data_IF_295121270330
#
_entry.id   IF_295121270330
#
_cell.length_a   1.000
_cell.length_b   1.000
_cell.length_c   1.000
_cell.angle_alpha   90.00
_cell.angle_beta   90.00
_cell.angle_gamma   90.00
#
_symmetry.space_group_name_H-M   'P 1'
#
loop_
_entity.id
_entity.type
_entity.pdbx_description
1 polymer ?
#
# COMPACT_ATOMS: atom_id res chain seq x y z
N UNK A 1 8.12 7.26 12.02
CA UNK A 1 9.74 8.10 12.71
C UNK A 1 9.95 8.03 13.86
N UNK A 2 10.85 8.28 14.47
CA UNK A 2 11.57 7.90 16.04
C UNK A 2 11.23 9.41 16.53
N UNK A 3 10.65 9.38 17.73
CA UNK A 3 11.08 10.45 18.56
C UNK A 3 12.13 10.69 19.45
N UNK A 4 12.47 11.49 20.42
CA UNK A 4 13.30 11.82 21.01
C UNK A 4 14.11 10.83 21.77
N UNK A 5 12.94 9.98 22.75
CA UNK A 5 13.44 9.09 23.74
C UNK A 5 13.53 7.62 22.81
N UNK A 6 13.47 7.62 21.21
CA UNK A 6 14.14 6.46 20.47
C UNK A 6 12.60 5.53 19.97
N UNK A 7 11.67 6.42 20.55
CA UNK A 7 9.99 5.25 20.57
C UNK A 7 9.68 5.73 18.85
N UNK A 8 9.02 4.43 18.48
CA UNK A 8 8.14 4.54 16.95
C UNK A 8 7.16 5.63 17.37
N UNK A 9 7.16 6.42 16.42
CA UNK A 9 5.61 7.11 16.60
C UNK A 9 4.94 6.72 15.33
N UNK A 10 3.36 7.53 15.04
CA UNK A 10 3.20 7.29 13.76
C UNK A 10 2.80 8.51 13.16
N UNK A 11 3.64 8.76 11.59
CA UNK A 11 3.41 10.10 11.11
C UNK A 11 2.74 10.34 10.20
N UNK A 12 1.57 9.04 9.94
CA UNK A 12 0.18 9.62 9.62
C UNK A 12 -0.34 8.35 9.56
N UNK A 13 -1.76 8.51 9.63
CA UNK A 13 -2.74 6.94 9.76
C UNK A 13 -3.71 6.86 8.41
N UNK A 14 -4.00 6.27 7.46
CA UNK A 14 -5.05 6.25 6.82
C UNK A 14 -6.20 4.89 7.38
N UNK A 15 -7.30 5.26 7.52
CA UNK A 15 -8.13 4.10 7.86
C UNK A 15 -9.39 4.13 6.43
N UNK A 16 -10.09 2.95 6.77
CA UNK A 16 -11.66 3.54 5.33
C UNK A 16 -12.76 4.33 6.70
N UNK A 17 -13.48 5.35 5.73
CA UNK A 17 -14.08 5.47 6.87
C UNK A 17 -15.66 4.72 6.77
N UNK A 18 -15.86 3.84 6.08
CA UNK A 18 -17.19 3.04 5.74
C UNK A 18 -16.89 1.21 6.37
N UNK A 19 -16.05 1.10 7.03
CA UNK A 19 -15.42 -0.32 7.54
C UNK A 19 -15.42 -0.20 8.93
N UNK A 20 -15.05 -1.18 10.04
CA UNK A 20 -15.08 -1.62 10.99
C UNK A 20 -13.23 -1.69 11.48
N UNK A 21 -13.10 -0.20 12.13
CA UNK A 21 -11.40 0.05 12.18
C UNK A 21 -11.20 -0.45 13.34
N UNK A 22 -9.75 -1.13 13.44
CA UNK A 22 -8.97 -1.60 14.35
C UNK A 22 -8.78 0.28 15.59
N UNK A 23 -8.77 1.28 14.82
CA UNK A 23 -8.18 2.55 15.75
C UNK A 23 -9.59 3.48 15.69
N UNK A 24 -9.93 3.94 16.72
CA UNK A 24 -11.52 4.03 16.69
C UNK A 24 -11.36 6.03 16.03
N UNK A 25 -9.99 6.17 16.13
CA UNK A 25 -9.62 7.83 15.93
C UNK A 25 -8.17 7.91 15.29
N UNK A 26 -7.50 8.92 14.69
CA UNK A 26 -6.88 9.11 14.16
C UNK A 26 -4.94 9.40 15.34
N UNK A 27 -4.49 8.15 15.00
CA UNK A 27 -3.08 7.96 15.89
C UNK A 27 -1.83 8.73 15.47
N UNK A 28 -2.00 9.71 14.52
CA UNK A 28 -0.59 10.32 14.15
C UNK A 28 -0.22 11.08 15.34
N UNK A 29 1.18 11.29 14.95
CA UNK A 29 1.55 11.74 16.64
C UNK A 29 2.10 10.77 17.90
N UNK A 30 1.36 9.79 17.92
CA UNK A 30 0.91 8.80 18.92
C UNK A 30 2.21 7.92 18.70
N UNK A 31 2.58 6.99 19.75
CA UNK A 31 3.70 6.01 19.68
C UNK A 31 3.27 5.01 19.56
N UNK A 32 3.83 3.96 19.13
CA UNK A 32 3.13 2.72 17.98
C UNK A 32 3.46 1.61 19.40
N UNK A 33 2.30 1.15 19.37
CA UNK A 33 1.52 0.41 20.53
C UNK A 33 2.73 -1.06 20.79
N UNK A 34 3.38 -1.08 21.82
CA UNK A 34 4.39 -2.45 22.30
C UNK A 34 4.22 -3.61 21.76
N UNK A 35 2.39 -3.95 21.20
CA UNK A 35 2.96 -5.06 20.44
C UNK A 35 3.34 -5.76 19.05
N UNK A 36 3.55 -3.98 18.21
CA UNK A 36 3.78 -3.86 17.07
C UNK A 36 5.06 -3.81 16.81
N UNK A 37 5.61 -2.75 18.18
CA UNK A 37 6.86 -2.35 18.13
C UNK A 37 8.15 -3.12 17.98
N UNK A 38 7.87 -4.47 18.19
CA UNK A 38 9.20 -5.72 17.87
C UNK A 38 9.54 -5.62 16.47
N UNK A 39 8.19 -6.06 15.67
CA UNK A 39 7.91 -5.86 14.33
C UNK A 39 8.47 -4.84 13.35
N UNK A 40 7.90 -3.48 13.60
CA UNK A 40 7.93 -2.15 13.10
C UNK A 40 9.82 -2.28 13.64
N UNK A 41 10.76 -2.03 14.54
CA UNK A 41 11.99 -2.19 14.62
C UNK A 41 12.35 -3.03 14.10
N UNK A 42 12.37 -4.53 14.06
CA UNK A 42 12.58 -5.51 12.91
C UNK A 42 13.00 -5.21 11.59
N UNK A 43 11.23 -4.68 10.76
CA UNK A 43 11.39 -4.15 9.23
C UNK A 43 12.06 -2.58 9.22
N UNK A 44 12.58 -2.13 10.62
CA UNK A 44 13.43 -0.89 10.21
C UNK A 44 14.53 -1.14 10.17
N UNK A 45 15.52 -2.42 10.57
CA UNK A 45 16.79 -2.52 11.49
C UNK A 45 17.26 -3.73 9.82
N UNK A 46 16.36 -4.73 9.48
CA UNK A 46 16.33 -5.58 8.45
C UNK A 46 16.58 -5.07 7.11
N UNK A 47 15.35 -4.44 6.62
CA UNK A 47 14.82 -4.17 5.55
C UNK A 47 14.03 -4.77 4.58
N UNK A 48 13.43 -6.09 6.05
CA UNK A 48 12.84 -6.69 5.34
C UNK A 48 11.33 -6.66 6.06
N UNK A 49 10.58 -7.17 5.16
CA UNK A 49 8.78 -7.53 5.40
C UNK A 49 8.53 -8.00 6.65
N UNK A 50 8.59 -7.69 7.72
CA UNK A 50 7.99 -8.20 8.94
C UNK A 50 6.29 -8.74 8.64
N UNK A 51 6.03 -9.99 8.64
CA UNK A 51 4.26 -10.27 8.21
C UNK A 51 4.24 -11.41 9.50
N UNK A 52 3.08 -10.82 10.27
CA UNK A 52 3.19 -11.81 11.62
C UNK A 52 1.84 -13.07 10.41
N UNK A 53 2.15 -13.94 10.84
CA UNK A 53 1.64 -15.86 10.17
C UNK A 53 -0.14 -15.64 11.18
N UNK A 54 0.42 -15.93 12.38
CA UNK A 54 -0.73 -16.01 13.21
C UNK A 54 -1.39 -14.49 13.77
N UNK A 55 -2.85 -14.52 13.10
CA UNK A 55 -3.60 -13.45 14.08
C UNK A 55 -3.54 -13.11 15.76
N UNK A 56 -3.39 -11.92 15.86
CA UNK A 56 -2.59 -11.64 17.13
C UNK A 56 -4.28 -10.78 17.63
N UNK A 57 -4.51 -10.59 19.14
CA UNK A 57 -5.69 -10.18 19.79
C UNK A 57 -5.33 -8.61 19.84
N UNK A 58 -6.11 -7.97 19.18
CA UNK A 58 -5.88 -6.48 19.51
C UNK A 58 -6.67 -5.80 20.37
N UNK A 59 -7.15 -5.44 21.66
CA UNK A 59 -8.19 -4.73 22.28
C UNK A 59 -9.73 -5.57 22.25
N UNK A 60 -9.51 -7.23 21.49
CA UNK A 60 -10.87 -7.98 21.36
C UNK A 60 -10.81 -8.27 19.60
N UNK A 61 -10.11 -8.07 18.96
CA UNK A 61 -10.29 -7.81 18.04
C UNK A 61 -8.93 -9.14 17.42
N UNK A 62 -9.14 -10.10 16.24
CA UNK A 62 -8.31 -10.69 16.42
C UNK A 62 -7.64 -9.91 14.11
N UNK A 63 -6.70 -9.73 14.70
CA UNK A 63 -5.71 -9.01 13.84
C UNK A 63 -4.87 -9.35 13.49
N UNK A 64 -4.56 -9.01 11.92
CA UNK A 64 -3.15 -9.39 11.46
C UNK A 64 -2.24 -8.38 10.98
N UNK A 65 -1.05 -8.43 11.27
CA UNK A 65 -0.27 -7.10 11.47
C UNK A 65 0.85 -7.62 10.14
N UNK A 66 1.30 -6.37 9.52
CA UNK A 66 2.86 -6.49 8.84
C UNK A 66 3.28 -5.21 8.31
N UNK A 67 4.45 -4.90 8.64
CA UNK A 67 5.28 -4.02 8.98
C UNK A 67 6.52 -3.90 7.13
N UNK A 68 5.77 -2.79 6.29
CA UNK A 68 6.84 -3.01 5.14
C UNK A 68 7.54 -2.01 5.14
N UNK A 69 9.07 -2.04 5.23
CA UNK A 69 10.26 -1.14 5.25
C UNK A 69 10.61 -0.05 3.76
N UNK A 70 10.15 1.27 4.39
CA UNK A 70 10.31 2.16 3.59
C UNK A 70 11.61 2.87 2.96
N UNK A 71 12.42 2.45 1.88
CA UNK A 71 13.11 2.74 1.26
C UNK A 71 13.56 4.06 0.50
N UNK A 72 14.65 5.22 0.21
CA UNK A 72 14.36 5.80 -0.57
C UNK A 72 15.43 5.04 -1.58
N UNK A 73 14.26 5.55 -2.65
CA UNK A 73 14.47 5.54 -4.47
C UNK A 73 16.44 5.33 -4.60
N UNK A 74 17.26 5.10 -5.13
CA UNK A 74 18.29 4.80 -5.24
C UNK A 74 18.83 6.19 -6.43
N UNK A 75 19.08 7.35 -6.45
CA UNK A 75 19.89 7.86 -7.34
C UNK A 75 20.36 7.24 -8.25
N UNK A 76 20.33 7.29 -9.55
CA UNK A 76 20.97 6.37 -10.41
C UNK A 76 22.50 6.44 -10.82
N UNK A 77 23.02 6.67 -9.60
CA UNK A 77 24.49 6.81 -9.93
C UNK A 77 25.53 6.52 -8.65
N UNK A 78 25.28 5.46 -7.91
CA UNK A 78 26.29 4.74 -6.90
C UNK A 78 25.32 3.73 -6.36
N UNK A 79 26.47 2.74 -6.65
CA UNK A 79 26.50 1.10 -6.31
C UNK A 79 25.17 0.58 -4.79
N UNK A 80 25.38 -0.05 -4.89
CA UNK A 80 24.98 -1.27 -3.86
C UNK A 80 24.61 -0.75 -2.62
N UNK A 81 24.21 0.27 -2.43
CA UNK A 81 24.03 0.40 -1.06
C UNK A 81 22.85 0.36 -0.64
N UNK A 82 22.34 -1.14 0.09
CA UNK A 82 21.26 -1.31 0.46
C UNK A 82 20.80 0.05 1.23
N UNK A 83 19.54 0.37 0.69
CA UNK A 83 19.49 2.04 1.35
C UNK A 83 18.66 1.40 2.68
N UNK A 84 19.08 2.32 3.31
CA UNK A 84 18.67 2.08 4.88
C UNK A 84 17.11 2.50 5.07
N UNK A 85 15.92 1.45 5.53
CA UNK A 85 14.59 2.33 5.66
C UNK A 85 14.95 3.98 6.23
N UNK A 86 14.13 3.97 5.98
CA UNK A 86 13.98 5.70 6.35
C UNK A 86 12.54 5.85 7.17
N UNK A 87 11.84 4.70 7.21
CA UNK A 87 10.36 4.95 7.25
C UNK A 87 9.57 3.19 7.49
N UNK A 88 8.94 2.70 7.96
CA UNK A 88 8.28 1.62 8.17
C UNK A 88 6.21 2.02 7.89
N UNK A 89 6.15 1.35 6.76
CA UNK A 89 4.33 1.33 6.61
C UNK A 89 3.86 0.20 7.56
N UNK A 90 2.98 0.31 8.53
CA UNK A 90 2.03 -0.85 8.62
C UNK A 90 0.94 -0.57 8.45
N UNK A 91 0.07 -2.19 8.03
CA UNK A 91 -0.80 -2.71 7.36
C UNK A 91 -1.50 -3.29 8.73
N UNK A 92 -2.47 -3.27 9.54
CA UNK A 92 -3.39 -3.73 9.88
C UNK A 92 -4.77 -4.08 9.68
N UNK A 93 -5.26 -5.47 9.41
CA UNK A 93 -6.14 -6.28 9.10
C UNK A 93 -7.11 -6.78 10.24
N UNK A 94 -8.24 -6.01 10.26
CA UNK A 94 -9.33 -6.38 11.19
C UNK A 94 -9.89 -7.95 10.85
N UNK A 95 -9.52 -9.01 11.44
CA UNK A 95 -10.49 -10.16 10.76
C UNK A 95 -11.55 -11.01 11.50
N UNK A 96 -12.28 -9.82 12.23
CA UNK A 96 -13.56 -9.83 12.60
C UNK A 96 -14.55 -10.10 11.33
N UNK A 97 -15.69 -11.19 11.55
CA UNK A 97 -16.64 -11.16 10.12
C UNK A 97 -15.83 -11.34 8.68
N UNK A 98 -14.75 -11.84 9.00
CA UNK A 98 -13.87 -12.37 7.33
C UNK A 98 -15.32 -13.31 6.30
N UNK A 99 -16.21 -12.35 5.94
CA UNK A 99 -16.93 -12.75 4.53
C UNK A 99 -15.59 -13.26 3.52
N UNK A 100 -15.66 -14.58 2.74
CA UNK A 100 -14.96 -14.88 1.58
C UNK A 100 -15.42 -13.75 0.48
N UNK A 101 -13.82 -13.39 0.01
CA UNK A 101 -13.99 -12.48 -0.56
C UNK A 101 -14.44 -12.80 -2.19
N UNK A 102 -15.27 -11.57 -2.98
CA UNK A 102 -15.03 -12.05 -4.16
C UNK A 102 -13.89 -12.20 -5.19
N UNK A 103 -14.17 -11.98 -6.33
CA UNK A 103 -12.83 -11.92 -7.24
C UNK A 103 -12.64 -10.48 -7.44
N UNK A 104 -13.19 -9.33 -7.54
CA UNK A 104 -13.25 -7.89 -7.52
C UNK A 104 -12.79 -7.49 -5.68
N UNK A 105 -13.21 -7.66 -5.16
CA UNK A 105 -12.29 -7.73 -3.70
C UNK A 105 -11.11 -8.00 -3.41
N UNK A 106 -10.80 -9.35 -3.61
CA UNK A 106 -9.68 -10.13 -3.92
C UNK A 106 -8.42 -9.16 -5.05
N UNK A 107 -8.82 -8.28 -6.41
CA UNK A 107 -8.14 -7.74 -7.10
C UNK A 107 -7.58 -6.30 -6.17
N UNK A 108 -8.88 -5.67 -5.77
CA UNK A 108 -8.22 -4.69 -4.74
C UNK A 108 -7.52 -4.32 -3.62
N UNK A 109 -7.46 -5.83 -3.47
CA UNK A 109 -6.23 -6.17 -1.83
C UNK A 109 -5.30 -6.46 -2.69
N UNK A 110 -4.72 -6.96 -4.11
CA UNK A 110 -3.61 -7.33 -4.51
C UNK A 110 -3.09 -5.88 -5.26
N UNK A 111 -4.03 -5.08 -5.69
CA UNK A 111 -3.57 -3.57 -5.93
C UNK A 111 -3.12 -3.06 -4.79
N UNK A 112 -4.14 -2.64 -3.60
CA UNK A 112 -3.27 -2.43 -2.42
C UNK A 112 -1.82 -2.80 -2.06
N UNK A 113 -1.79 -4.69 -2.64
CA UNK A 113 -0.60 -4.78 -1.91
C UNK A 113 0.44 -4.41 -2.77
N UNK A 114 0.29 -4.53 -3.62
CA UNK A 114 1.42 -3.79 -4.88
C UNK A 114 1.95 -2.47 -4.97
N UNK A 115 0.34 -1.42 -4.03
CA UNK A 115 1.26 -0.14 -4.34
C UNK A 115 2.09 -0.40 -2.76
N UNK A 116 1.65 -0.80 -1.68
CA UNK A 116 2.68 -1.03 -0.46
C UNK A 116 3.83 -1.40 -0.84
N UNK A 117 4.39 -2.51 -1.91
CA UNK A 117 5.36 -3.15 -1.98
C UNK A 117 6.36 -1.84 -2.76
N UNK A 118 5.24 -1.11 -4.09
CA UNK A 118 6.24 0.27 -4.75
C UNK A 118 6.41 1.45 -3.93
N UNK A 119 5.98 1.70 -2.62
CA UNK A 119 6.40 2.72 -1.87
C UNK A 119 6.77 2.26 -0.69
N UNK A 120 7.50 0.69 -0.46
CA UNK A 120 8.60 0.26 0.31
C UNK A 120 9.92 0.49 -0.24
N UNK A 121 9.43 0.27 -1.71
CA UNK A 121 10.74 -0.18 -2.34
C UNK A 121 11.05 0.96 -3.14
N UNK A 122 10.34 2.30 -2.57
CA UNK A 122 10.90 3.55 -3.26
C UNK A 122 10.48 4.02 -4.80
N UNK A 123 9.55 2.85 -5.30
CA UNK A 123 9.22 3.18 -6.98
C UNK A 123 7.98 4.01 -7.07
N UNK A 124 7.23 4.16 -6.03
CA UNK A 124 5.91 4.90 -6.09
C UNK A 124 6.01 6.16 -4.82
N UNK A 125 5.77 7.15 -5.20
CA UNK A 125 5.21 8.17 -5.90
C UNK A 125 6.10 8.08 -6.72
N UNK A 126 6.53 8.46 -8.48
CA UNK A 126 7.26 9.01 -8.69
C UNK A 126 7.48 10.33 -8.98
N UNK A 127 8.29 11.30 -8.05
CA UNK A 127 8.19 12.66 -8.35
C UNK A 127 8.99 13.16 -8.81
N UNK A 128 9.42 12.58 -10.42
CA UNK A 128 9.99 13.19 -11.35
C UNK A 128 9.17 12.88 -12.50
N UNK A 129 8.21 12.56 -12.49
CA UNK A 129 6.87 12.67 -13.61
C UNK A 129 6.23 13.96 -13.46
N UNK A 130 6.20 14.48 -14.92
CA UNK A 130 5.12 15.77 -14.50
C UNK A 130 4.24 15.73 -14.61
N UNK A 131 3.62 15.99 -13.05
CA UNK A 131 2.03 16.19 -12.49
C UNK A 131 1.49 16.79 -13.40
N UNK A 132 0.47 16.68 -13.91
CA UNK A 132 -0.14 16.85 -14.86
C UNK A 132 -1.18 18.30 -13.98
N UNK A 133 -2.16 19.23 -14.83
CA UNK A 133 -2.70 19.98 -13.47
C UNK A 133 -3.61 19.69 -12.42
N UNK A 134 -3.10 20.02 -11.60
CA UNK A 134 -3.18 19.49 -10.37
C UNK A 134 -4.94 19.74 -9.64
N UNK A 135 -5.37 18.10 -10.22
CA UNK A 135 -6.78 17.39 -9.95
C UNK A 135 -6.92 16.91 -8.92
N UNK A 136 -6.68 17.18 -7.71
CA UNK A 136 -6.74 16.27 -6.35
C UNK A 136 -5.34 15.18 -6.25
N UNK A 137 -5.68 14.41 -5.39
CA UNK A 137 -5.16 13.27 -5.24
C UNK A 137 -5.57 12.01 -5.59
N UNK A 138 -5.47 11.24 -6.66
CA UNK A 138 -6.19 10.21 -7.59
C UNK A 138 -6.76 9.23 -6.11
N UNK A 139 -7.87 8.97 -6.47
CA UNK A 139 -8.87 7.90 -5.96
C UNK A 139 -8.98 6.41 -6.31
N UNK A 140 -9.29 5.64 -5.54
CA UNK A 140 -9.26 4.34 -6.21
C UNK A 140 -10.58 4.29 -7.02
N UNK A 141 -11.93 5.08 -6.92
CA UNK A 141 -12.94 5.49 -7.47
C UNK A 141 -12.34 6.03 -8.66
N UNK A 142 -11.31 6.77 -8.75
CA UNK A 142 -11.04 7.53 -10.26
C UNK A 142 -10.76 6.50 -11.60
N UNK A 143 -10.48 5.30 -11.56
CA UNK A 143 -10.17 4.00 -12.14
C UNK A 143 -8.93 3.58 -11.78
N UNK A 144 -9.10 2.51 -11.64
CA UNK A 144 -8.04 1.45 -11.39
C UNK A 144 -7.21 0.35 -12.25
N UNK A 145 -6.14 0.39 -12.71
CA UNK A 145 -5.66 -0.37 -13.50
C UNK A 145 -4.49 -1.53 -13.13
N UNK A 146 -4.43 -2.68 -13.12
CA UNK A 146 -3.79 -3.83 -12.51
C UNK A 146 -2.62 -3.70 -13.88
N UNK A 147 -1.78 -3.71 -13.81
CA UNK A 147 -0.65 -4.28 -14.99
C UNK A 147 0.49 -5.58 -14.76
N UNK A 148 0.63 -5.99 -15.72
CA UNK A 148 1.83 -6.97 -15.30
C UNK A 148 3.30 -6.65 -15.98
N UNK A 149 4.13 -7.10 -15.75
CA UNK A 149 5.77 -6.37 -15.77
C UNK A 149 5.87 -6.72 -17.44
N UNK A 150 5.07 -6.71 -18.79
CA UNK A 150 4.93 -6.53 -20.06
C UNK A 150 4.15 -5.50 -20.26
N UNK A 151 3.00 -4.73 -19.22
CA UNK A 151 2.16 -3.63 -19.52
C UNK A 151 0.80 -4.47 -19.66
N UNK A 152 0.75 -5.92 -19.89
CA UNK A 152 -0.55 -6.37 -20.40
C UNK A 152 -1.60 -5.74 -18.83
N UNK A 153 -2.85 -5.81 -19.24
CA UNK A 153 -3.92 -5.39 -17.74
C UNK A 153 -4.12 -6.50 -17.42
N UNK A 154 -4.05 -6.69 -16.34
CA UNK A 154 -4.35 -8.20 -15.65
C UNK A 154 -5.71 -7.79 -14.54
N UNK A 155 -6.05 -6.82 -14.69
CA UNK A 155 -7.08 -6.51 -13.61
C UNK A 155 -7.97 -5.22 -14.39
N UNK A 156 -9.16 -4.92 -14.73
CA UNK A 156 -9.48 -3.65 -14.97
C UNK A 156 -10.76 -2.87 -13.85
N UNK A 157 -10.45 -1.91 -12.64
CA UNK A 157 -12.37 -1.56 -12.05
C UNK A 157 -12.71 -1.05 -12.74
N UNK A 158 -13.87 -1.41 -12.60
CA UNK A 158 -15.08 -1.06 -13.19
C UNK A 158 -15.17 0.87 -13.85
N UNK A 159 -14.86 1.55 -12.77
CA UNK A 159 -14.59 2.71 -13.60
C UNK A 159 -13.40 2.63 -14.62
N UNK A 160 -12.41 2.11 -14.42
CA UNK A 160 -11.01 2.38 -14.74
C UNK A 160 -11.91 1.55 -16.74
N UNK A 161 -12.69 0.73 -16.98
CA UNK A 161 -13.23 -0.12 -17.85
C UNK A 161 -13.97 1.27 -18.52
N UNK A 162 -14.65 2.23 -17.68
CA UNK A 162 -15.56 3.12 -18.23
C UNK A 162 -14.99 3.91 -18.95
N UNK A 163 -13.81 4.91 -18.67
CA UNK A 163 -13.06 5.50 -18.88
C UNK A 163 -12.51 5.34 -20.48
N UNK A 164 -11.69 4.20 -19.94
CA UNK A 164 -11.33 3.31 -21.56
C UNK A 164 -12.13 3.26 -22.74
N UNK A 165 -13.29 3.16 -22.24
CA UNK A 165 -14.70 2.84 -23.05
C UNK A 165 -15.05 4.26 -23.68
N UNK A 166 -14.86 5.35 -23.42
CA UNK A 166 -14.57 6.41 -23.28
C UNK A 166 -13.52 7.29 -24.10
N UNK A 167 -12.92 6.43 -24.10
CA UNK A 167 -11.12 6.98 -25.30
C UNK A 167 -11.90 5.97 -25.99
N UNK A 168 -13.00 5.11 -26.32
CA UNK A 168 -12.74 4.77 -27.97
C UNK A 168 -12.67 3.24 -27.82
N UNK A 169 -11.75 2.54 -26.52
CA UNK A 169 -11.42 1.17 -26.37
C UNK A 169 -12.85 0.32 -26.39
N UNK A 170 -12.78 -0.56 -27.55
CA UNK A 170 -14.04 -1.57 -27.57
C UNK A 170 -13.98 -2.38 -26.65
N UNK A 171 -14.72 -3.21 -26.39
CA UNK A 171 -14.63 -4.13 -25.04
C UNK A 171 -13.70 -4.69 -24.15
N UNK A 172 -13.13 -5.90 -23.69
CA UNK A 172 -12.47 -5.83 -21.99
C UNK A 172 -11.25 -5.12 -22.51
N UNK A 173 -10.64 -4.96 -21.49
CA UNK A 173 -9.03 -4.31 -21.40
C UNK A 173 -7.99 -5.68 -20.84
N UNK A 174 -8.62 -6.40 -20.33
CA UNK A 174 -7.87 -7.50 -19.69
C UNK A 174 -7.37 -8.48 -20.71
N UNK A 175 -5.81 -8.91 -20.52
CA UNK A 175 -5.33 -9.53 -21.74
C UNK A 175 -4.92 -8.04 -22.55
N UNK A 176 -5.08 -7.17 -22.59
CA UNK A 176 -4.52 -6.08 -23.60
C UNK A 176 -3.24 -5.12 -22.84
N UNK A 177 -2.44 -5.20 -24.24
CA UNK A 177 -0.99 -4.59 -23.48
C UNK A 177 -1.72 -3.08 -23.64
N UNK A 178 -1.01 -1.77 -22.89
CA UNK A 178 -0.90 -0.40 -22.87
C UNK A 178 0.27 -0.02 -23.72
N UNK A 179 1.22 -0.87 -23.10
CA UNK A 179 2.50 -0.39 -24.50
C UNK A 179 2.14 -0.55 -26.04
N UNK A 180 1.41 -0.96 -26.29
CA UNK A 180 1.61 -1.13 -27.93
C UNK A 180 0.35 -0.30 -28.25
N UNK A 181 0.39 0.95 -28.56
CA UNK A 181 0.10 1.87 -28.89
C UNK A 181 0.91 2.62 -29.68
#
# INVERSE_FOLDING_TARGET
IKNSDDEFIAAGHARPSSAPTLFYRDITGEVVNRQWARDVKHAMQSGEISEQKDPLNFQGVPTRFAAYPVRRRASTQSDEVVATPIAVVTRHTNLTDVKVPNKIQLNYQACGLDLLRMVAEGTFPDFNTPTGPKRGAPRANDGLLRLDVDGVVTFASPNGLSIFNRLGTVGELEGKSLAAN
#
